data_IF_488260195877
#
_entry.id   IF_488260195877
#
_cell.length_a   1.000
_cell.length_b   1.000
_cell.length_c   1.000
_cell.angle_alpha   90.00
_cell.angle_beta   90.00
_cell.angle_gamma   90.00
#
_symmetry.space_group_name_H-M   'P 1'
#
loop_
_entity.id
_entity.type
_entity.pdbx_description
1 polymer ?
#
# COMPACT_ATOMS: atom_id res chain seq x y z
N UNK A 1 6.05 -22.84 7.92
CA UNK A 1 4.73 -22.45 8.58
C UNK A 1 3.57 -21.17 8.22
N UNK A 2 2.90 -21.61 7.96
CA UNK A 2 2.04 -20.29 7.58
C UNK A 2 1.76 -19.19 8.23
N UNK A 3 2.42 -17.96 7.91
CA UNK A 3 2.38 -16.73 8.66
C UNK A 3 0.84 -16.62 9.51
N UNK A 4 0.16 -16.24 10.57
CA UNK A 4 -1.18 -16.12 10.83
C UNK A 4 -1.60 -14.87 9.75
N UNK A 5 -2.47 -14.96 9.09
CA UNK A 5 -3.44 -13.76 8.49
C UNK A 5 -3.42 -12.48 9.63
N UNK A 6 -2.70 -11.73 10.05
CA UNK A 6 -2.88 -10.77 10.60
C UNK A 6 -4.29 -10.30 9.94
N UNK A 7 -5.53 -9.98 10.68
CA UNK A 7 -6.74 -9.79 9.81
C UNK A 7 -6.73 -8.00 10.23
N UNK A 8 -7.40 -7.78 8.30
CA UNK A 8 -7.54 -6.15 8.73
C UNK A 8 -8.37 -5.49 8.96
N UNK A 9 -8.64 -5.47 10.23
CA UNK A 9 -9.40 -4.99 11.12
C UNK A 9 -9.80 -3.76 11.11
N UNK A 10 -8.71 -2.95 10.51
CA UNK A 10 -8.74 -1.65 10.27
C UNK A 10 -9.46 -1.66 9.01
N UNK A 11 -10.01 -2.15 8.15
CA UNK A 11 -11.36 -2.16 7.42
C UNK A 11 -12.81 -2.78 8.04
N UNK A 12 -12.77 -2.93 8.97
CA UNK A 12 -14.18 -2.79 9.86
C UNK A 12 -14.70 -2.14 10.41
N UNK A 13 -13.80 -0.81 10.57
CA UNK A 13 -14.10 0.59 11.07
C UNK A 13 -14.50 1.45 9.96
N UNK A 14 -15.20 2.38 10.00
CA UNK A 14 -15.78 3.32 9.24
C UNK A 14 -14.65 4.29 8.82
N UNK A 15 -13.73 5.08 9.46
CA UNK A 15 -12.58 5.86 9.63
C UNK A 15 -11.26 5.18 10.38
N UNK A 16 -10.02 5.36 9.94
CA UNK A 16 -8.67 4.86 10.40
C UNK A 16 -8.05 6.26 9.70
N UNK A 17 -7.47 7.17 11.16
CA UNK A 17 -6.23 7.94 11.01
C UNK A 17 -4.97 6.98 11.61
N UNK A 18 -4.17 6.43 10.76
CA UNK A 18 -2.57 6.02 11.29
C UNK A 18 -1.38 6.96 10.36
N UNK A 19 -2.09 7.60 10.06
CA UNK A 19 -0.78 8.61 8.99
C UNK A 19 -1.31 10.24 10.30
N UNK A 20 -0.16 10.87 10.34
CA UNK A 20 -0.13 12.00 10.66
C UNK A 20 0.40 13.30 9.91
N UNK A 21 0.94 14.22 10.09
CA UNK A 21 1.30 15.10 9.13
C UNK A 21 3.30 15.15 9.48
N UNK A 22 3.84 15.15 8.67
CA UNK A 22 5.47 15.59 9.09
C UNK A 22 5.91 13.70 9.61
N UNK A 23 5.08 12.52 9.78
CA UNK A 23 5.60 11.54 9.39
C UNK A 23 6.61 10.90 9.17
N UNK A 24 7.70 10.18 8.98
CA UNK A 24 8.87 8.99 8.33
C UNK A 24 8.18 8.19 7.35
N UNK A 25 8.87 8.35 6.53
CA UNK A 25 8.57 6.95 5.72
C UNK A 25 9.05 5.91 6.61
N UNK A 26 8.09 5.00 6.77
CA UNK A 26 8.11 3.59 7.11
C UNK A 26 9.55 2.87 6.27
N UNK A 27 10.28 2.38 7.14
CA UNK A 27 11.35 1.55 6.60
C UNK A 27 10.59 0.11 6.47
N UNK A 28 11.40 -0.28 4.90
CA UNK A 28 10.80 -1.66 4.98
C UNK A 28 10.98 -2.73 5.13
N UNK A 29 10.12 -3.28 5.72
CA UNK A 29 10.41 -4.79 6.52
C UNK A 29 11.67 -5.74 5.73
N UNK A 30 12.46 -6.49 6.53
CA UNK A 30 13.37 -7.13 6.52
C UNK A 30 12.15 -8.68 5.52
N UNK A 31 12.92 -8.71 4.15
CA UNK A 31 12.68 -10.05 3.46
C UNK A 31 13.62 -11.01 3.16
N UNK A 32 13.16 -12.12 3.81
CA UNK A 32 14.57 -13.01 3.68
C UNK A 32 13.99 -13.86 2.21
N UNK A 33 14.71 -13.17 0.94
CA UNK A 33 14.58 -13.86 -0.15
C UNK A 33 14.38 -15.36 -0.12
N UNK A 34 13.97 -16.34 0.11
CA UNK A 34 14.69 -17.71 0.26
C UNK A 34 14.65 -18.66 -1.23
N UNK A 35 14.33 -18.04 -2.16
CA UNK A 35 13.83 -18.09 -3.45
C UNK A 35 14.90 -17.86 -4.60
N UNK A 36 15.32 -18.78 -5.30
CA UNK A 36 16.41 -18.85 -6.50
C UNK A 36 15.78 -18.40 -7.95
N UNK A 37 14.41 -17.79 -7.45
CA UNK A 37 13.21 -17.39 -8.74
C UNK A 37 14.27 -15.72 -8.70
N UNK A 38 14.31 -15.11 -10.01
CA UNK A 38 14.54 -13.84 -10.43
C UNK A 38 13.37 -13.40 -10.52
N UNK A 39 12.41 -13.08 -9.55
CA UNK A 39 11.18 -11.95 -9.43
C UNK A 39 11.25 -10.48 -9.72
N UNK A 40 12.67 -9.68 -9.48
CA UNK A 40 13.28 -8.67 -9.44
C UNK A 40 12.59 -7.98 -11.41
N UNK A 41 12.60 -8.59 -12.14
CA UNK A 41 12.33 -8.03 -13.54
C UNK A 41 10.93 -7.08 -13.82
N UNK A 42 9.91 -7.36 -12.74
CA UNK A 42 8.49 -6.98 -12.35
C UNK A 42 9.26 -5.05 -11.36
N UNK A 43 10.34 -5.10 -10.69
CA UNK A 43 10.89 -4.01 -10.54
C UNK A 43 11.23 -3.34 -11.62
N UNK A 44 10.62 -1.75 -10.97
CA UNK A 44 11.15 -0.78 -11.72
C UNK A 44 11.87 0.75 -10.93
N UNK A 45 13.39 0.84 -12.23
CA UNK A 45 14.43 1.91 -11.18
C UNK A 45 13.23 3.47 -10.57
N UNK A 46 14.35 3.78 -9.57
CA UNK A 46 13.47 5.21 -9.45
C UNK A 46 13.58 5.70 -10.59
N UNK A 47 12.96 6.90 -10.86
CA UNK A 47 12.09 7.95 -11.89
C UNK A 47 11.99 8.86 -11.59
N UNK A 48 11.69 9.33 -10.35
CA UNK A 48 11.21 10.56 -9.30
C UNK A 48 12.00 10.32 -7.94
N UNK A 49 12.25 11.75 -7.03
CA UNK A 49 12.31 11.82 -5.75
C UNK A 49 11.68 11.45 -4.64
N UNK A 50 10.15 11.18 -4.85
CA UNK A 50 9.58 10.13 -3.79
C UNK A 50 10.12 8.73 -4.36
N UNK A 51 10.08 8.30 -5.46
CA UNK A 51 10.95 7.09 -6.01
C UNK A 51 12.11 7.20 -5.10
N UNK A 52 13.35 7.74 -5.22
CA UNK A 52 14.51 7.22 -4.67
C UNK A 52 14.29 7.52 -3.16
N UNK A 53 13.51 8.06 -2.39
CA UNK A 53 12.98 8.52 -0.82
C UNK A 53 12.54 7.02 -0.30
N UNK A 54 11.63 6.24 -1.25
CA UNK A 54 11.31 4.84 -1.05
C UNK A 54 12.45 4.17 -0.97
N UNK A 55 12.95 4.23 -2.17
CA UNK A 55 14.58 3.14 -2.25
C UNK A 55 15.67 3.44 -1.23
N UNK A 56 15.65 4.78 -0.66
CA UNK A 56 16.79 4.73 0.32
C UNK A 56 16.23 4.46 2.20
N UNK A 57 14.83 4.00 2.11
CA UNK A 57 14.05 3.37 2.88
C UNK A 57 13.89 1.99 2.68
N UNK A 58 14.39 1.95 1.88
CA UNK A 58 14.97 -0.26 1.79
C UNK A 58 13.52 -0.52 0.94
N UNK A 59 12.75 0.28 0.10
CA UNK A 59 11.73 -0.16 -0.76
C UNK A 59 12.11 -0.51 -1.98
N UNK A 60 11.52 -2.22 -2.48
CA UNK A 60 11.58 -1.87 -4.04
C UNK A 60 10.92 -1.24 -4.93
N UNK A 61 10.58 -0.93 -5.77
CA UNK A 61 9.25 -0.41 -6.36
C UNK A 61 8.82 -1.00 -7.45
N UNK A 62 7.47 -1.16 -7.62
CA UNK A 62 6.47 -2.16 -8.28
C UNK A 62 5.64 -1.49 -8.73
N UNK A 63 5.04 -1.74 -10.38
CA UNK A 63 3.94 -1.23 -10.82
C UNK A 63 4.50 0.45 -11.29
N UNK A 64 3.65 0.54 -11.94
CA UNK A 64 3.71 2.73 -12.73
C UNK A 64 3.47 3.29 -11.42
N UNK A 65 4.15 4.38 -11.22
CA UNK A 65 3.59 5.42 -10.38
C UNK A 65 2.41 5.78 -10.89
N UNK A 66 1.48 6.72 -10.18
CA UNK A 66 0.38 7.76 -10.32
C UNK A 66 1.14 9.25 -10.05
N UNK A 67 0.94 9.85 -11.15
CA UNK A 67 1.08 11.11 -10.44
C UNK A 67 -0.32 12.39 -11.28
N UNK A 68 -0.11 13.36 -10.90
CA UNK A 68 -1.07 14.29 -10.58
C UNK A 68 -1.45 15.30 -9.48
N UNK A 69 -1.99 16.77 -10.31
CA UNK A 69 -2.53 17.68 -8.96
C UNK A 69 -2.12 17.85 -7.67
N UNK A 70 -0.36 17.64 -8.00
CA UNK A 70 0.80 17.51 -6.82
C UNK A 70 0.61 16.45 -6.20
N UNK A 71 0.28 15.19 -6.38
CA UNK A 71 -0.07 13.91 -5.61
C UNK A 71 0.54 13.02 -6.40
N UNK A 72 1.51 12.11 -5.92
CA UNK A 72 2.16 11.03 -5.89
C UNK A 72 2.40 9.77 -5.46
N UNK A 73 1.38 8.79 -6.23
CA UNK A 73 1.09 7.70 -5.42
C UNK A 73 2.29 6.52 -5.99
N UNK A 74 2.75 5.80 -5.11
CA UNK A 74 4.05 4.90 -5.38
C UNK A 74 3.86 3.85 -4.93
N UNK A 75 3.91 2.62 -5.45
CA UNK A 75 3.54 1.01 -4.72
C UNK A 75 5.23 0.57 -4.40
N UNK A 76 5.20 0.25 -3.38
CA UNK A 76 6.55 -0.37 -3.01
C UNK A 76 6.51 -1.95 -2.18
N UNK A 77 7.37 -2.45 -2.26
CA UNK A 77 7.69 -3.98 -1.71
C UNK A 77 8.91 -4.05 -1.14
N UNK A 78 8.99 -5.24 0.01
CA UNK A 78 10.01 -5.60 0.86
C UNK A 78 10.76 -6.69 0.11
N UNK A 79 9.99 -7.64 -0.90
CA UNK A 79 10.25 -8.69 -1.61
C UNK A 79 9.12 -9.64 -2.33
N UNK A 80 9.48 -10.88 -2.54
CA UNK A 80 8.46 -11.79 -3.22
C UNK A 80 8.47 -13.33 -2.78
N UNK A 81 7.35 -13.66 -2.52
CA UNK A 81 6.92 -15.61 -2.21
C UNK A 81 7.80 -16.39 -3.57
N UNK A 82 7.90 -17.55 -3.37
CA UNK A 82 8.35 -17.97 -3.96
C UNK A 82 7.58 -18.91 -5.70
N UNK A 83 6.96 -17.53 -5.43
CA UNK A 83 5.59 -17.45 -7.06
C UNK A 83 5.63 -16.01 -7.33
N UNK A 84 6.93 -15.35 -7.11
CA UNK A 84 6.80 -13.99 -7.74
C UNK A 84 5.56 -12.97 -7.09
N UNK A 85 5.17 -13.56 -6.07
CA UNK A 85 3.76 -12.49 -5.69
C UNK A 85 4.34 -11.58 -4.48
N UNK A 86 3.93 -10.16 -4.58
CA UNK A 86 4.82 -9.02 -3.79
C UNK A 86 4.23 -9.75 -2.16
N UNK A 87 5.08 -9.24 -1.17
CA UNK A 87 5.29 -9.23 -0.16
C UNK A 87 6.00 -8.22 0.97
N UNK A 88 5.19 -7.99 2.15
CA UNK A 88 5.68 -6.72 2.55
C UNK A 88 5.66 -5.66 1.76
N UNK A 89 4.37 -5.36 1.10
CA UNK A 89 4.24 -4.28 -0.18
C UNK A 89 3.27 -3.47 0.45
N UNK A 90 3.29 -1.79 0.02
CA UNK A 90 2.57 -0.84 0.67
C UNK A 90 2.20 0.23 -0.47
N UNK A 91 1.29 1.15 -0.62
CA UNK A 91 1.25 2.30 -1.41
C UNK A 91 1.12 3.26 -0.42
N UNK A 92 2.35 4.18 -1.09
CA UNK A 92 2.68 5.45 -0.81
C UNK A 92 2.52 6.72 -1.50
N UNK A 93 1.78 7.42 -0.42
CA UNK A 93 1.38 8.70 -0.74
C UNK A 93 2.51 9.76 -0.72
N UNK A 94 3.01 10.90 -1.35
CA UNK A 94 3.52 12.09 -1.35
C UNK A 94 2.12 12.99 -2.00
N UNK A 95 2.59 14.68 -1.66
CA UNK A 95 1.67 16.07 -1.75
C UNK A 95 3.05 16.90 -1.97
N UNK A 96 2.97 17.59 -3.08
CA UNK A 96 4.18 17.96 -3.82
C UNK A 96 5.51 17.76 -2.99
N UNK A 97 5.81 16.65 -3.26
CA UNK A 97 7.09 15.98 -3.22
C UNK A 97 7.22 16.01 -1.33
N UNK A 98 6.27 16.26 -0.45
CA UNK A 98 6.28 15.99 0.68
C UNK A 98 4.84 14.21 0.79
N UNK A 99 5.48 13.90 2.19
CA UNK A 99 5.41 12.44 2.21
C UNK A 99 4.08 12.33 3.20
N UNK A 100 2.98 12.21 2.79
CA UNK A 100 1.45 12.43 3.60
C UNK A 100 1.35 11.21 4.12
N UNK A 101 1.15 9.35 3.93
CA UNK A 101 1.66 8.98 4.49
C UNK A 101 0.73 7.50 3.35
N UNK A 102 0.44 6.66 4.25
CA UNK A 102 0.54 4.90 3.73
C UNK A 102 -1.08 4.61 3.33
N UNK A 103 -1.45 3.69 2.37
CA UNK A 103 -3.19 3.61 2.25
C UNK A 103 -3.19 2.16 2.55
N UNK A 104 -2.34 1.24 3.17
CA UNK A 104 -2.54 0.73 4.57
C UNK A 104 -1.66 0.85 6.02
N UNK A 105 -2.50 0.57 7.24
CA UNK A 105 -1.67 0.70 8.23
C UNK A 105 -0.32 0.13 8.64
N UNK A 106 -0.03 -1.18 8.05
CA UNK A 106 0.69 -1.83 8.19
C UNK A 106 1.33 -2.86 6.77
N UNK A 107 2.63 -2.84 6.09
CA UNK A 107 2.92 -3.59 4.88
C UNK A 107 1.91 -5.01 4.83
N UNK A 108 1.56 -5.05 3.54
CA UNK A 108 0.53 -6.04 3.02
C UNK A 108 1.23 -7.87 2.46
N UNK A 109 0.63 -8.36 2.20
CA UNK A 109 1.31 -9.88 1.84
C UNK A 109 -0.10 -10.15 0.52
N UNK A 110 0.35 -10.52 -0.32
CA UNK A 110 -0.28 -11.36 -1.33
C UNK A 110 -0.91 -12.50 -1.31
N UNK A 111 -2.28 -12.35 -1.26
CA UNK A 111 -2.96 -13.31 -1.05
C UNK A 111 -3.45 -13.68 0.61
N UNK A 112 -3.38 -12.45 1.65
CA UNK A 112 -3.76 -11.91 2.93
C UNK A 112 -5.23 -11.38 2.48
N UNK A 113 -5.70 -11.34 3.93
CA UNK A 113 -6.90 -10.49 4.01
C UNK A 113 -6.11 -8.70 4.55
N UNK A 114 -6.83 -8.17 3.52
CA UNK A 114 -6.21 -6.75 3.53
C UNK A 114 -5.18 -6.41 2.60
N UNK A 115 -5.16 -7.43 1.63
CA UNK A 115 -3.64 -7.05 0.50
C UNK A 115 -4.60 -6.22 -0.44
N UNK A 116 -3.95 -5.05 -0.94
CA UNK A 116 -4.66 -4.09 -1.59
C UNK A 116 -4.67 -4.62 -3.28
N UNK A 117 -5.43 -4.62 -4.16
CA UNK A 117 -5.13 -5.17 -5.60
C UNK A 117 -4.66 -4.06 -6.14
N UNK A 118 -4.58 -2.83 -6.12
CA UNK A 118 -4.18 -1.34 -6.34
C UNK A 118 -4.95 -0.16 -5.97
N UNK A 119 -4.35 0.79 -6.13
CA UNK A 119 -4.69 2.39 -5.60
C UNK A 119 -5.15 2.97 -7.25
N UNK A 120 -5.97 3.70 -7.12
CA UNK A 120 -6.46 4.84 -8.15
C UNK A 120 -6.56 6.58 -7.35
N UNK A 121 -5.87 7.00 -8.54
CA UNK A 121 -5.73 9.05 -7.83
C UNK A 121 -6.58 9.46 -8.93
N UNK A 122 -8.40 9.81 -8.64
CA UNK A 122 -8.79 10.12 -9.20
C UNK A 122 -8.66 11.52 -9.26
N UNK A 123 -7.98 12.63 -8.62
CA UNK A 123 -8.24 13.86 -8.75
C UNK A 123 -6.78 14.51 -7.72
N UNK A 124 -7.22 15.75 -7.15
CA UNK A 124 -6.27 16.22 -5.99
C UNK A 124 -6.04 16.05 -5.30
N UNK A 125 -7.29 15.55 -4.40
CA UNK A 125 -7.64 15.17 -3.00
C UNK A 125 -8.23 13.39 -2.87
N UNK A 126 -8.12 13.10 -3.85
CA UNK A 126 -9.61 12.02 -3.90
C UNK A 126 -8.38 10.69 -4.64
N UNK A 127 -8.42 9.46 -3.48
CA UNK A 127 -7.53 8.22 -3.99
C UNK A 127 -8.47 7.32 -3.46
N UNK A 128 -8.40 6.28 -4.54
CA UNK A 128 -9.30 4.93 -3.84
C UNK A 128 -8.44 3.66 -4.12
N UNK A 129 -8.97 2.81 -3.07
CA UNK A 129 -8.15 0.92 -3.28
C UNK A 129 -9.03 0.03 -2.77
N UNK A 130 -9.20 -0.68 -3.39
CA UNK A 130 -9.73 -2.08 -3.14
C UNK A 130 -8.88 -2.73 -2.27
N UNK A 131 -9.56 -3.76 -1.10
CA UNK A 131 -8.85 -4.80 -0.58
C UNK A 131 -9.79 -6.03 -0.44
N UNK A 132 -8.53 -7.19 -1.04
CA UNK A 132 -9.20 -8.05 -0.42
C UNK A 132 -9.62 -8.97 0.68
N UNK A 133 -11.25 -10.01 1.19
CA UNK A 133 -11.26 -10.14 2.54
C UNK A 133 -11.51 -11.32 1.98
N UNK A 134 -10.93 -12.31 3.56
CA UNK A 134 -10.71 -13.64 3.19
C UNK A 134 -11.73 -14.07 4.46
N UNK A 135 -12.39 -15.13 4.07
CA UNK A 135 -12.93 -15.72 5.44
C UNK A 135 -12.22 -16.67 5.92
N UNK A 136 -12.74 -17.15 6.91
CA UNK A 136 -11.33 -18.63 7.45
C UNK A 136 -11.81 -19.93 6.56
N UNK A 137 -12.63 -19.93 5.89
CA UNK A 137 -12.71 -21.30 5.24
C UNK A 137 -12.22 -20.73 3.58
N UNK A 138 -11.91 -19.76 3.50
CA UNK A 138 -11.60 -18.99 1.74
C UNK A 138 -9.61 -20.10 1.83
N UNK A 139 -9.93 -20.41 0.49
CA UNK A 139 -8.61 -21.07 0.17
C UNK A 139 -7.59 -19.69 -0.36
N UNK A 140 -6.42 -19.71 -0.16
CA UNK A 140 -5.81 -18.43 -0.32
C UNK A 140 -5.94 -17.85 -2.01
N UNK A 141 -6.03 -18.42 -3.24
CA UNK A 141 -6.57 -17.60 -3.98
C UNK A 141 -7.39 -17.23 -4.52
N UNK A 142 -8.96 -17.36 -3.73
CA UNK A 142 -10.02 -16.89 -4.21
C UNK A 142 -10.70 -16.32 -2.69
N UNK A 143 -10.69 -14.80 -2.62
CA UNK A 143 -11.01 -14.28 -1.26
C UNK A 143 -12.18 -14.09 -1.92
N UNK A 144 -13.61 -14.30 -0.80
CA UNK A 144 -15.05 -14.42 -1.00
C UNK A 144 -15.42 -13.04 -1.23
N UNK A 145 -15.05 -11.86 -0.66
CA UNK A 145 -15.51 -10.71 -1.02
C UNK A 145 -13.97 -9.54 -0.88
N UNK A 146 -14.97 -8.27 -1.31
CA UNK A 146 -13.60 -7.20 -1.07
C UNK A 146 -14.14 -6.17 -0.39
N UNK A 147 -13.10 -5.17 0.20
CA UNK A 147 -13.30 -3.96 0.73
C UNK A 147 -13.28 -2.80 -0.36
N UNK A 148 -13.87 -1.67 -0.10
CA UNK A 148 -13.48 -0.50 -0.70
C UNK A 148 -13.21 0.52 0.01
N UNK A 149 -12.39 1.54 -0.09
CA UNK A 149 -11.73 2.80 0.83
C UNK A 149 -11.48 3.47 -0.05
N UNK A 150 -12.33 4.68 0.40
CA UNK A 150 -11.88 5.87 -0.19
C UNK A 150 -11.21 6.57 0.79
N UNK A 151 -9.64 7.04 0.01
CA UNK A 151 -8.89 7.95 1.10
C UNK A 151 -8.75 9.99 0.48
N UNK A 152 -8.97 10.65 1.67
CA UNK A 152 -8.47 12.22 1.39
C UNK A 152 -7.51 12.46 1.37
N UNK A 153 -6.80 13.19 0.43
CA UNK A 153 -5.81 14.07 1.37
C UNK A 153 -5.86 15.78 1.71
N UNK A 154 -5.31 15.92 2.93
CA UNK A 154 -5.45 17.18 3.58
C UNK A 154 -3.93 17.70 3.53
N UNK A 155 -4.05 18.70 2.91
CA UNK A 155 -2.94 20.28 2.76
C UNK A 155 -3.10 20.63 3.85
N UNK A 156 -1.96 20.65 5.05
CA UNK A 156 -2.10 21.48 6.64
C UNK A 156 -0.75 22.37 5.84
N UNK A 157 -1.08 23.00 7.21
CA UNK A 157 0.42 24.20 7.62
C UNK A 157 1.53 23.35 8.32
N UNK A 158 0.75 21.81 8.92
CA UNK A 158 1.48 21.22 9.88
C UNK A 158 2.11 19.79 8.74
N UNK A 159 1.41 20.32 7.47
CA UNK A 159 2.28 19.36 6.15
C UNK A 159 1.13 18.67 5.73
N UNK A 160 0.89 17.52 4.72
CA UNK A 160 -0.26 16.99 3.74
C UNK A 160 -0.21 15.14 5.06
N UNK A 161 -1.49 15.13 4.72
CA UNK A 161 -2.04 13.67 5.50
C UNK A 161 -2.89 12.88 4.36
N UNK A 162 -2.71 11.59 4.37
CA UNK A 162 -3.95 11.12 3.40
C UNK A 162 -5.01 10.44 4.56
N UNK A 163 -5.84 10.29 4.36
CA UNK A 163 -6.80 9.44 5.49
C UNK A 163 -7.95 9.07 4.69
N UNK A 164 -7.97 7.72 5.30
CA UNK A 164 -9.22 6.75 5.03
C UNK A 164 -10.66 7.19 5.38
N UNK A 165 -11.67 8.13 4.78
CA UNK A 165 -12.86 8.61 4.51
C UNK A 165 -14.09 7.99 4.55
N UNK A 166 -13.67 6.90 4.08
CA UNK A 166 -14.94 6.06 4.03
C UNK A 166 -14.54 4.61 3.59
N UNK A 167 -15.46 3.50 4.17
CA UNK A 167 -14.55 2.23 4.24
C UNK A 167 -16.03 1.35 3.89
N UNK A 168 -16.35 0.27 2.83
CA UNK A 168 -17.51 -0.28 2.75
C UNK A 168 -16.98 -1.40 1.49
N UNK A 169 -18.14 -2.10 1.88
CA UNK A 169 -17.66 -3.56 0.85
C UNK A 169 -17.61 -3.01 -0.51
N UNK A 170 -16.98 -3.40 -1.17
CA UNK A 170 -17.17 -3.45 -2.85
C UNK A 170 -18.29 -3.94 -3.67
N UNK A 171 -19.35 -3.41 -4.40
CA UNK A 171 -19.90 -4.00 -4.74
C UNK A 171 -19.74 -4.38 -6.15
#
# INVERSE_FOLDING_TARGET
>A
MASPVTAASWLDNPTGSWNTPGMAIPVAPNFEEDSNINCGQQERPAETPQDQALVDAGWHLFLAYQQGWGVTLVSGLSGYDGMCRPMGYQDFVFVDGTFAGTLAPEPMAARSDGASDGADLWGGDTISAQYRRYAPDDALCCPSSSTYVEFTVTRGEDGPVVNATMIQPAE
#
